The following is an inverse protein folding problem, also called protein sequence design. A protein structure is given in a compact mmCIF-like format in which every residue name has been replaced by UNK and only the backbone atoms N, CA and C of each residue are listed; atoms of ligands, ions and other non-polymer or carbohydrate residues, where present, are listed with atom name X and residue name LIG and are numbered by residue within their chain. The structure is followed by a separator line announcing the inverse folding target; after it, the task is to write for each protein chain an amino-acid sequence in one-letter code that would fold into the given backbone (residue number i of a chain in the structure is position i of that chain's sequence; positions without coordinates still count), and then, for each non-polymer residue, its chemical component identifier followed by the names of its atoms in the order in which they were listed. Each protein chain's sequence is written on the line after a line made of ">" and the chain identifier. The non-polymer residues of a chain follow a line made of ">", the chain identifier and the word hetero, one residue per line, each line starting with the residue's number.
data_IF_501749365047
#
_entry.id   IF_501749365047
#
_cell.length_a   1.000
_cell.length_b   1.000
_cell.length_c   1.000
_cell.angle_alpha   90.00
_cell.angle_beta   90.00
_cell.angle_gamma   90.00
#
_symmetry.space_group_name_H-M   'P 1'
#
loop_
_entity.id
_entity.type
_entity.pdbx_description
1 polymer ?
#
# COMPACT_ATOMS: atom_id res chain seq x y z
N UNK A 1 8.34 -44.73 38.17
CA UNK A 1 7.89 -45.49 37.28
C UNK A 1 6.90 -44.84 35.74
N UNK A 2 7.72 -44.63 35.07
CA UNK A 2 7.11 -43.78 33.80
C UNK A 2 5.72 -44.61 33.35
N UNK A 3 4.59 -44.09 32.85
CA UNK A 3 4.06 -44.46 31.73
C UNK A 3 2.55 -43.53 31.88
N UNK A 4 1.95 -43.06 31.42
CA UNK A 4 1.65 -42.38 29.85
C UNK A 4 0.56 -41.49 29.87
N UNK A 5 -0.08 -41.10 29.11
CA UNK A 5 0.30 -41.17 27.35
C UNK A 5 -0.24 -39.67 26.44
N UNK A 6 0.77 -38.95 25.76
CA UNK A 6 -0.22 -37.70 25.16
C UNK A 6 -1.13 -38.11 23.76
N UNK A 7 -2.27 -37.35 23.77
CA UNK A 7 -2.62 -37.36 22.70
C UNK A 7 -2.40 -36.81 22.15
N UNK A 8 -1.19 -37.00 20.79
CA UNK A 8 -1.06 -36.06 19.77
C UNK A 8 -1.83 -35.56 17.97
N UNK A 9 -2.83 -34.74 18.37
CA UNK A 9 -3.78 -35.14 17.56
C UNK A 9 -3.10 -33.92 16.51
N UNK A 10 -2.70 -34.41 15.53
CA UNK A 10 -2.04 -33.80 13.93
C UNK A 10 -2.28 -34.59 13.56
N UNK A 11 -3.94 -34.53 12.80
CA UNK A 11 -4.08 -35.01 11.55
C UNK A 11 -5.63 -33.85 10.46
N UNK A 12 -4.97 -32.78 11.28
CA UNK A 12 -6.17 -31.39 10.69
C UNK A 12 -5.06 -30.22 10.21
N UNK A 13 -4.27 -30.38 10.37
CA UNK A 13 -3.14 -28.82 10.23
C UNK A 13 -2.86 -28.95 8.66
N UNK A 14 -2.74 -29.94 7.93
CA UNK A 14 -2.09 -29.79 6.34
C UNK A 14 -3.59 -29.84 5.51
N UNK A 15 -4.67 -30.28 5.90
CA UNK A 15 -5.95 -30.56 5.25
C UNK A 15 -6.45 -28.90 4.72
N UNK A 16 -6.60 -28.18 6.16
CA UNK A 16 -7.04 -26.44 5.87
C UNK A 16 -5.73 -25.42 5.32
N UNK A 17 -4.31 -25.76 5.16
CA UNK A 17 -3.83 -24.31 4.72
C UNK A 17 -4.01 -25.23 2.92
N UNK A 18 -4.21 -26.58 2.96
CA UNK A 18 -4.41 -27.07 1.40
C UNK A 18 -6.09 -26.52 1.02
N UNK A 19 -6.45 -26.57 1.81
CA UNK A 19 -8.22 -26.16 1.45
C UNK A 19 -8.26 -24.39 1.28
N UNK A 20 -7.27 -23.16 2.06
CA UNK A 20 -6.87 -22.09 1.67
C UNK A 20 -6.46 -22.21 0.97
N UNK A 21 -5.12 -22.90 0.10
CA UNK A 21 -4.79 -22.68 -1.20
C UNK A 21 -5.35 -23.37 -2.45
N UNK A 22 -6.34 -24.30 -2.24
CA UNK A 22 -7.30 -24.02 -3.32
C UNK A 22 -8.35 -23.22 -3.55
N UNK A 23 -8.57 -22.52 -2.29
CA UNK A 23 -9.64 -21.69 -2.15
C UNK A 23 -8.81 -20.27 -3.09
N UNK A 24 -7.80 -20.12 -2.23
CA UNK A 24 -7.09 -18.87 -3.07
C UNK A 24 -6.52 -19.49 -4.62
N UNK A 25 -6.38 -20.60 -4.96
CA UNK A 25 -5.96 -21.44 -6.33
C UNK A 25 -7.10 -20.76 -7.38
N UNK A 26 -8.88 -21.06 -6.70
CA UNK A 26 -9.90 -20.83 -7.19
C UNK A 26 -10.35 -19.31 -7.39
N UNK A 27 -9.99 -18.34 -6.23
CA UNK A 27 -10.01 -16.64 -6.51
C UNK A 27 -9.24 -16.62 -7.52
N UNK A 28 -7.63 -16.85 -7.15
CA UNK A 28 -6.84 -16.22 -8.46
C UNK A 28 -6.55 -16.99 -9.89
N UNK A 29 -7.69 -18.44 -10.14
CA UNK A 29 -8.02 -18.58 -11.22
C UNK A 29 -9.49 -17.88 -11.46
N UNK A 30 -10.30 -17.59 -10.59
CA UNK A 30 -11.45 -16.29 -10.75
C UNK A 30 -10.81 -15.17 -11.52
N UNK A 31 -9.85 -14.58 -10.92
CA UNK A 31 -9.00 -13.67 -10.99
C UNK A 31 -8.44 -13.80 -12.71
N UNK A 32 -7.34 -14.67 -12.20
CA UNK A 32 -6.73 -14.72 -14.24
C UNK A 32 -8.12 -14.92 -15.27
N UNK A 33 -8.95 -15.63 -14.78
CA UNK A 33 -9.91 -16.05 -15.79
C UNK A 33 -10.69 -14.82 -15.82
N UNK A 34 -11.07 -13.67 -14.95
CA UNK A 34 -11.95 -12.36 -15.67
C UNK A 34 -10.57 -11.48 -16.13
N UNK A 35 -9.13 -11.59 -15.95
CA UNK A 35 -7.97 -10.91 -16.26
C UNK A 35 -7.75 -11.48 -17.93
N UNK A 36 -8.89 -12.95 -18.04
CA UNK A 36 -8.56 -13.38 -19.68
C UNK A 36 -9.62 -13.03 -20.13
N UNK A 37 -10.94 -12.89 -19.31
CA UNK A 37 -12.41 -12.50 -20.06
C UNK A 37 -11.83 -11.22 -20.53
N UNK A 38 -11.17 -10.24 -19.58
CA UNK A 38 -10.92 -8.50 -19.78
C UNK A 38 -9.75 -8.55 -21.12
N UNK A 39 -8.99 -9.23 -21.21
CA UNK A 39 -7.92 -9.51 -22.08
C UNK A 39 -8.21 -10.41 -23.56
N UNK A 40 -9.45 -10.99 -23.81
CA UNK A 40 -10.25 -11.53 -24.67
C UNK A 40 -11.28 -10.57 -25.23
N UNK A 41 -11.94 -9.27 -24.38
CA UNK A 41 -12.77 -8.36 -24.89
C UNK A 41 -11.65 -7.63 -25.68
N UNK A 42 -10.39 -7.33 -25.86
CA UNK A 42 -9.92 -6.56 -26.67
C UNK A 42 -9.55 -5.27 -26.72
N UNK A 43 -9.63 -4.90 -24.97
CA UNK A 43 -10.15 -3.60 -24.16
C UNK A 43 -8.48 -3.91 -23.64
N UNK A 44 -8.16 -4.50 -23.13
CA UNK A 44 -6.80 -4.79 -21.67
C UNK A 44 -5.43 -4.38 -22.37
N UNK A 45 -5.32 -5.48 -23.76
CA UNK A 45 -4.45 -4.80 -24.57
C UNK A 45 -4.25 -3.45 -24.75
N UNK A 46 -5.44 -2.67 -25.45
CA UNK A 46 -5.11 -1.41 -25.83
C UNK A 46 -5.06 -0.30 -23.81
N UNK A 47 -5.76 -0.61 -23.60
CA UNK A 47 -5.87 0.01 -22.27
C UNK A 47 -4.84 0.12 -21.38
N UNK A 48 -3.98 -1.36 -21.01
CA UNK A 48 -2.46 -1.46 -20.74
C UNK A 48 -1.28 -0.64 -21.80
N UNK A 49 -1.53 -0.57 -22.74
CA UNK A 49 -0.40 -0.17 -24.14
C UNK A 49 -0.62 1.67 -24.01
N UNK A 50 -2.05 1.58 -23.73
CA UNK A 50 -2.83 3.30 -23.99
C UNK A 50 -2.33 4.46 -22.38
N UNK A 51 -2.18 3.60 -21.47
CA UNK A 51 -2.02 3.75 -19.94
C UNK A 51 -0.30 4.18 -20.05
N UNK A 52 0.39 3.24 -20.44
CA UNK A 52 1.31 3.00 -20.19
C UNK A 52 2.22 3.74 -21.76
N UNK A 53 1.07 4.53 -22.65
CA UNK A 53 1.28 5.33 -23.57
C UNK A 53 2.66 6.18 -23.49
N UNK A 54 3.67 5.59 -23.54
CA UNK A 54 4.99 6.43 -23.39
C UNK A 54 5.61 7.92 -24.35
N UNK A 55 4.41 8.63 -23.68
CA UNK A 55 5.45 10.27 -24.02
C UNK A 55 6.63 10.35 -24.37
N UNK A 56 7.55 10.67 -24.91
CA UNK A 56 9.03 10.74 -25.32
C UNK A 56 9.66 10.98 -23.95
N UNK A 57 10.41 9.69 -23.67
CA UNK A 57 11.27 10.09 -22.73
C UNK A 57 12.40 11.33 -22.65
N UNK A 58 12.70 12.15 -22.67
CA UNK A 58 13.66 12.81 -22.19
C UNK A 58 13.26 14.04 -21.11
N UNK A 59 14.12 13.86 -20.49
CA UNK A 59 14.42 15.01 -19.06
C UNK A 59 13.20 15.09 -18.04
N UNK A 60 13.32 14.58 -16.83
CA UNK A 60 12.91 14.57 -15.44
C UNK A 60 12.89 16.51 -15.15
N UNK A 61 11.92 17.06 -15.69
CA UNK A 61 11.80 18.09 -15.61
C UNK A 61 11.53 18.60 -13.31
N UNK A 62 12.65 19.14 -13.24
CA UNK A 62 12.63 19.20 -11.46
C UNK A 62 11.32 20.05 -11.49
N UNK A 63 10.41 19.90 -10.24
CA UNK A 63 9.57 20.27 -10.21
C UNK A 63 9.60 21.84 -9.95
N UNK A 64 9.17 23.19 -10.31
CA UNK A 64 9.54 24.14 -10.30
C UNK A 64 9.29 24.49 -8.55
N UNK A 65 10.40 24.58 -8.08
CA UNK A 65 10.59 25.04 -6.55
C UNK A 65 9.99 26.49 -6.31
N UNK A 66 8.84 26.26 -5.11
CA UNK A 66 8.34 28.07 -4.84
C UNK A 66 8.54 28.24 -3.52
N UNK A 67 8.54 29.35 -2.97
CA UNK A 67 8.65 29.70 -2.01
C UNK A 67 6.99 30.16 -0.95
N UNK A 68 6.28 29.15 -1.44
CA UNK A 68 4.89 29.51 -1.11
C UNK A 68 4.36 27.91 -0.94
N UNK A 69 3.85 27.67 0.06
CA UNK A 69 3.24 26.47 -0.29
C UNK A 69 3.57 25.74 1.01
N UNK A 70 3.27 24.07 1.10
CA UNK A 70 3.97 23.25 1.76
C UNK A 70 5.11 22.36 1.23
N UNK A 71 6.16 22.08 2.15
CA UNK A 71 7.25 21.18 2.10
C UNK A 71 7.39 19.98 2.01
N UNK A 72 7.60 18.61 1.63
CA UNK A 72 7.55 17.69 1.73
C UNK A 72 7.66 16.92 3.21
N UNK A 73 8.64 17.89 3.88
CA UNK A 73 8.19 17.47 5.00
C UNK A 73 7.31 17.59 6.03
N UNK A 74 6.57 18.85 5.93
CA UNK A 74 5.22 18.92 6.23
C UNK A 74 3.99 18.10 5.66
N UNK A 75 4.10 17.51 4.20
CA UNK A 75 2.83 16.91 4.06
C UNK A 75 3.03 15.20 4.68
N UNK A 76 4.38 15.12 4.55
CA UNK A 76 4.72 14.06 5.54
C UNK A 76 3.91 13.92 6.96
N UNK A 77 4.38 14.94 7.28
CA UNK A 77 3.69 15.46 8.91
C UNK A 77 2.43 15.21 8.94
N UNK A 78 1.87 15.98 8.44
CA UNK A 78 0.61 15.19 8.03
C UNK A 78 -0.19 14.03 7.80
N UNK A 79 0.53 13.75 6.77
CA UNK A 79 0.64 11.94 6.42
C UNK A 79 0.83 11.05 8.09
N UNK A 80 1.49 11.58 8.25
CA UNK A 80 1.88 10.52 10.02
C UNK A 80 0.62 10.62 11.05
N UNK A 81 0.24 12.03 11.24
CA UNK A 81 -1.12 12.30 11.50
C UNK A 81 -2.06 11.64 11.74
N UNK A 82 -2.33 11.92 10.16
CA UNK A 82 -3.68 11.21 9.57
C UNK A 82 -3.37 9.37 9.77
N UNK A 83 -2.02 8.50 9.64
CA UNK A 83 -2.02 7.41 9.50
C UNK A 83 -1.81 6.97 10.77
N UNK A 84 -1.88 7.50 12.01
CA UNK A 84 -2.11 7.28 13.35
C UNK A 84 -3.40 7.56 14.02
N UNK A 85 -4.12 8.32 13.51
CA UNK A 85 -5.48 8.29 13.32
C UNK A 85 -6.46 7.30 13.26
N UNK A 86 -5.77 6.58 11.84
CA UNK A 86 -6.48 5.33 11.37
C UNK A 86 -6.01 4.32 11.73
N UNK A 87 -4.97 3.90 12.73
CA UNK A 87 -3.86 2.67 12.91
C UNK A 87 -4.85 2.76 14.15
N UNK A 88 -5.05 3.89 15.22
CA UNK A 88 -5.26 3.48 16.71
C UNK A 88 -6.59 3.26 16.56
N UNK A 89 -7.78 4.07 15.94
CA UNK A 89 -9.44 3.66 15.61
C UNK A 89 -9.33 2.67 14.98
N UNK A 90 -8.20 1.76 13.99
CA UNK A 90 -8.57 0.63 13.92
C UNK A 90 -8.39 -0.50 14.68
N UNK A 91 -7.60 -0.59 15.48
CA UNK A 91 -7.01 -1.04 16.82
C UNK A 91 -8.00 -0.46 18.02
N UNK A 92 -8.49 -0.06 18.26
CA UNK A 92 -9.54 0.42 19.57
C UNK A 92 -11.16 0.16 18.95
N UNK A 93 -11.12 0.61 17.70
CA UNK A 93 -12.53 -0.49 17.66
C UNK A 93 -12.45 -1.03 16.30
N UNK A 94 -12.21 -2.73 16.69
CA UNK A 94 -12.03 -3.47 15.28
C UNK A 94 -13.50 -3.81 14.81
N UNK A 95 -13.46 -4.58 13.98
CA UNK A 95 -14.78 -5.33 13.11
C UNK A 95 -16.02 -4.25 12.23
N UNK A 96 -15.26 -3.43 11.79
CA UNK A 96 -15.63 -2.05 11.02
C UNK A 96 -17.15 -1.46 11.28
N UNK A 97 -16.81 -0.89 12.39
CA UNK A 97 -18.33 -0.21 12.71
C UNK A 97 -18.47 0.77 12.44
N UNK A 98 -19.95 0.81 12.34
CA UNK A 98 -20.37 2.19 10.99
C UNK A 98 -20.41 3.47 11.91
N UNK A 99 -20.35 3.93 12.70
CA UNK A 99 -20.51 4.66 13.45
C UNK A 99 -20.02 6.10 12.98
N UNK A 100 -20.66 7.14 12.62
CA UNK A 100 -20.36 8.59 11.95
C UNK A 100 -18.85 8.76 12.31
N UNK A 101 -18.92 8.92 13.68
CA UNK A 101 -17.57 9.67 13.99
C UNK A 101 -16.19 8.44 13.78
N UNK A 102 -16.24 7.75 13.72
CA UNK A 102 -15.33 6.58 13.29
C UNK A 102 -15.06 6.01 12.13
N UNK A 103 -16.13 5.95 11.01
CA UNK A 103 -16.43 6.22 9.81
C UNK A 103 -15.15 7.68 9.17
N UNK A 104 -15.87 9.02 10.35
CA UNK A 104 -14.68 10.12 10.12
C UNK A 104 -13.37 9.88 10.41
N UNK A 105 -12.66 9.38 11.59
CA UNK A 105 -11.41 9.12 11.71
C UNK A 105 -10.80 8.29 10.28
N UNK A 106 -11.42 7.14 10.09
CA UNK A 106 -10.89 6.83 8.80
C UNK A 106 -10.75 7.15 8.08
N UNK A 107 -11.84 8.47 7.09
CA UNK A 107 -11.67 8.89 6.43
C UNK A 107 -10.48 9.90 6.37
N UNK A 108 -10.31 10.61 7.66
CA UNK A 108 -9.32 11.63 7.85
C UNK A 108 -7.75 10.51 7.37
N UNK A 109 -7.98 9.16 7.96
CA UNK A 109 -6.80 8.12 7.56
C UNK A 109 -6.27 7.75 6.52
N UNK A 110 -7.53 7.68 5.47
CA UNK A 110 -7.14 7.55 3.75
C UNK A 110 -6.28 8.74 3.03
N UNK A 111 -6.13 9.71 3.69
CA UNK A 111 -5.19 10.88 3.17
C UNK A 111 -3.63 10.40 3.15
N UNK A 112 -3.46 9.54 4.53
CA UNK A 112 -2.25 9.17 4.38
C UNK A 112 -1.60 8.76 3.20
N UNK A 113 -2.04 7.18 2.62
CA UNK A 113 -1.57 6.49 1.56
C UNK A 113 -0.96 7.62 0.26
N UNK A 114 -2.29 8.39 -0.11
CA UNK A 114 -1.38 8.92 -0.89
C UNK A 114 -0.52 9.90 -0.96
N UNK A 115 -0.81 10.61 0.20
CA UNK A 115 0.82 11.20 0.58
C UNK A 115 2.14 10.86 0.27
N UNK A 116 1.75 9.42 1.05
CA UNK A 116 3.10 8.70 1.46
C UNK A 116 3.52 8.56 -0.43
N UNK A 117 2.55 7.85 -1.24
CA UNK A 117 2.48 7.78 -3.18
C UNK A 117 3.46 8.61 -3.76
N UNK A 118 3.03 9.27 -3.38
CA UNK A 118 3.51 11.05 -4.17
C UNK A 118 4.74 11.51 -3.91
N UNK A 119 4.80 11.02 -2.42
CA UNK A 119 6.31 11.49 -1.83
C UNK A 119 7.78 9.96 -2.31
N UNK A 120 6.94 9.12 -2.53
CA UNK A 120 7.84 8.12 -2.82
C UNK A 120 8.31 8.54 -4.01
N UNK A 121 7.47 8.38 -5.15
CA UNK A 121 7.44 8.96 -6.49
C UNK A 121 8.15 10.28 -6.55
N UNK A 122 7.95 10.98 -5.70
CA UNK A 122 8.90 12.43 -5.86
C UNK A 122 10.76 12.01 -5.27
N UNK A 123 10.48 11.82 -4.42
CA UNK A 123 12.16 11.02 -3.80
C UNK A 123 12.77 10.22 -5.17
N UNK A 124 11.95 9.66 -5.72
CA UNK A 124 12.56 8.87 -7.07
C UNK A 124 13.12 9.84 -7.99
N UNK A 125 12.33 10.26 -8.41
CA UNK A 125 13.23 11.78 -9.58
C UNK A 125 14.55 12.52 -8.58
N UNK A 126 14.11 12.93 -7.49
CA UNK A 126 15.18 13.57 -6.86
C UNK A 126 16.60 13.17 -5.71
N UNK A 127 16.37 11.52 -5.99
CA UNK A 127 17.68 10.55 -5.25
C UNK A 127 18.54 10.55 -6.25
N UNK A 128 19.89 11.20 -5.61
CA UNK A 128 21.08 10.91 -6.56
C UNK A 128 21.74 9.61 -6.37
N UNK A 129 21.61 8.79 -5.33
CA UNK A 129 21.49 7.30 -5.25
C UNK A 129 20.41 6.44 -4.79
N UNK A 130 19.58 6.09 -5.97
CA UNK A 130 18.36 5.14 -6.12
C UNK A 130 18.77 4.00 -5.28
N UNK A 131 19.65 3.17 -5.50
CA UNK A 131 20.05 1.78 -4.35
C UNK A 131 20.00 1.97 -3.52
N UNK A 132 21.00 3.25 -2.43
CA UNK A 132 20.60 3.55 -1.12
C UNK A 132 19.26 3.73 -0.91
N UNK A 133 18.61 4.57 -1.92
CA UNK A 133 17.32 4.93 -1.51
C UNK A 133 16.44 3.56 -1.12
N UNK A 134 16.01 2.56 -2.53
CA UNK A 134 15.54 1.60 -2.16
C UNK A 134 16.29 0.56 -1.38
N UNK A 135 17.13 0.46 -0.89
CA UNK A 135 17.66 -0.34 0.44
C UNK A 135 16.94 0.11 1.50
N UNK A 136 16.74 1.48 1.84
CA UNK A 136 16.45 1.82 3.04
C UNK A 136 15.02 1.83 3.15
N UNK A 137 14.04 1.79 2.00
CA UNK A 137 12.62 1.72 2.19
C UNK A 137 12.22 -0.53 2.11
N UNK A 138 13.36 -0.84 2.07
CA UNK A 138 13.34 -2.53 1.70
C UNK A 138 13.57 -2.71 3.57
N UNK A 139 14.87 -1.98 3.83
CA UNK A 139 14.81 -2.29 5.61
C UNK A 139 13.40 -1.86 6.71
N UNK A 140 13.06 -0.90 5.61
CA UNK A 140 11.77 -0.07 6.68
C UNK A 140 10.56 -1.16 6.40
N UNK A 141 10.65 -1.98 5.15
CA UNK A 141 9.16 -2.89 4.66
C UNK A 141 9.61 -4.45 5.53
N UNK A 142 10.63 -4.36 6.06
CA UNK A 142 10.76 -5.75 6.85
C UNK A 142 10.97 -5.24 8.33
N UNK A 143 11.10 -4.53 8.16
CA UNK A 143 10.74 -3.61 10.07
C UNK A 143 9.47 -3.35 10.11
N UNK A 144 8.59 -2.78 9.10
CA UNK A 144 7.28 -2.38 9.39
C UNK A 144 6.37 -3.85 9.28
N UNK A 145 6.64 -4.67 8.54
CA UNK A 145 6.21 -5.76 8.23
C UNK A 145 5.96 -6.41 9.93
N UNK A 146 6.85 -6.83 10.46
CA UNK A 146 6.90 -7.20 11.70
C UNK A 146 5.91 -6.12 12.55
N UNK A 147 6.61 -4.82 13.12
CA UNK A 147 6.02 -3.72 13.51
C UNK A 147 4.18 -3.95 13.43
N UNK A 148 3.87 -3.94 11.74
CA UNK A 148 2.33 -3.94 11.37
C UNK A 148 1.53 -5.29 11.80
N UNK A 149 2.24 -6.45 11.62
CA UNK A 149 2.30 -7.77 11.91
C UNK A 149 1.47 -7.91 13.96
N UNK A 150 2.32 -6.72 14.64
CA UNK A 150 2.19 -6.48 15.94
C UNK A 150 1.15 -6.11 15.65
N UNK A 151 0.88 -5.18 15.87
CA UNK A 151 0.00 -4.21 15.51
C UNK A 151 -1.50 -4.64 15.27
N UNK A 152 -1.46 -5.23 14.37
CA UNK A 152 -3.08 -5.88 14.16
C UNK A 152 -3.16 -7.45 14.57
N UNK A 153 -2.26 -7.75 15.46
CA UNK A 153 -2.33 -9.22 16.01
C UNK A 153 -2.41 -10.21 14.77
N UNK A 154 -1.87 -10.02 13.65
CA UNK A 154 -1.39 -10.60 11.94
C UNK A 154 -0.41 -11.70 12.80
N UNK A 155 -0.18 -12.84 12.32
CA UNK A 155 0.70 -14.13 12.18
C UNK A 155 2.20 -13.17 11.43
N UNK A 156 3.02 -13.22 12.29
CA UNK A 156 4.60 -12.89 11.20
C UNK A 156 4.61 -13.69 10.20
N UNK A 157 4.12 -14.91 9.61
CA UNK A 157 4.46 -15.58 8.68
C UNK A 157 3.57 -15.19 7.89
N UNK A 158 4.03 -14.47 6.70
CA UNK A 158 3.33 -14.28 5.81
C UNK A 158 1.79 -15.59 5.27
N UNK A 159 0.65 -14.94 4.58
CA UNK A 159 -0.68 -15.59 3.88
C UNK A 159 -1.05 -17.08 4.30
N UNK A 160 -0.38 -16.70 6.22
CA UNK A 160 -1.30 -18.08 7.23
C UNK A 160 -2.58 -17.74 7.11
N UNK A 161 -3.28 -16.69 7.59
CA UNK A 161 -4.48 -16.07 7.88
C UNK A 161 -5.49 -15.40 6.38
N UNK A 162 -4.58 -15.81 5.46
CA UNK A 162 -5.49 -14.27 4.03
C UNK A 162 -4.29 -14.25 3.02
N UNK A 163 -4.88 -14.02 2.29
CA UNK A 163 -3.90 -12.86 1.53
C UNK A 163 -3.56 -11.46 0.93
N UNK A 164 -4.72 -10.55 1.64
CA UNK A 164 -4.82 -9.38 1.99
C UNK A 164 -4.28 -8.93 3.45
N UNK A 165 -3.72 -7.89 3.18
CA UNK A 165 -3.25 -6.74 4.77
C UNK A 165 -2.11 -7.64 5.30
N UNK A 166 -1.23 -8.52 5.18
CA UNK A 166 -0.48 -9.14 5.63
C UNK A 166 0.95 -8.55 5.93
N UNK A 167 1.25 -7.52 5.11
CA UNK A 167 2.20 -6.96 5.72
C UNK A 167 1.74 -5.03 5.23
N UNK A 168 2.96 -4.41 6.05
CA UNK A 168 2.84 -2.97 6.23
C UNK A 168 3.17 -2.39 4.69
N UNK A 169 2.15 -0.80 4.91
CA UNK A 169 2.55 0.30 3.10
C UNK A 169 3.65 0.15 3.01
N UNK A 170 4.64 -0.10 3.98
CA UNK A 170 6.32 0.32 3.41
C UNK A 170 6.72 -1.33 2.30
N UNK A 171 6.31 -2.43 2.20
CA UNK A 171 6.44 -2.94 1.03
C UNK A 171 5.78 -2.62 -0.30
N UNK A 172 4.74 -2.36 -0.65
CA UNK A 172 3.90 -1.84 -1.78
C UNK A 172 4.69 -0.20 -1.97
N UNK A 173 5.19 0.52 -1.05
CA UNK A 173 6.04 1.54 -1.69
C UNK A 173 7.26 1.03 -2.04
N UNK A 174 8.08 0.05 -1.67
CA UNK A 174 9.38 -0.34 -2.02
C UNK A 174 9.10 -0.87 -3.47
N UNK A 175 8.00 -1.90 -3.74
CA UNK A 175 8.10 -2.04 -4.90
C UNK A 175 7.51 -1.17 -5.99
N UNK A 176 7.24 0.08 -5.98
CA UNK A 176 6.68 1.15 -6.59
C UNK A 176 7.91 2.11 -7.14
N UNK A 177 8.82 2.03 -6.22
CA UNK A 177 10.24 2.09 -6.21
C UNK A 177 10.79 1.57 -7.50
N UNK A 178 10.65 0.19 -7.29
CA UNK A 178 11.51 -0.77 -8.09
C UNK A 178 10.50 -1.05 -9.29
N UNK A 179 9.25 -0.99 -9.53
CA UNK A 179 8.01 -0.34 -10.45
C UNK A 179 8.60 0.64 -11.39
N UNK A 180 8.89 1.91 -11.10
CA UNK A 180 9.31 3.32 -11.51
C UNK A 180 10.71 3.14 -12.54
N UNK A 181 11.74 2.69 -11.43
CA UNK A 181 13.15 2.15 -11.96
C UNK A 181 12.81 1.34 -13.39
N UNK A 182 12.06 0.36 -13.03
CA UNK A 182 12.09 -0.56 -14.21
C UNK A 182 11.40 -0.28 -15.86
N UNK A 183 10.14 0.51 -15.20
CA UNK A 183 9.27 1.42 -16.38
C UNK A 183 10.15 2.20 -17.50
N UNK A 184 11.10 2.98 -16.68
CA UNK A 184 11.75 3.96 -17.17
C UNK A 184 13.08 3.39 -17.91
N UNK A 185 13.52 2.15 -17.51
CA UNK A 185 14.37 1.34 -18.62
C UNK A 185 14.34 1.70 -20.27
N UNK A 186 14.66 2.25 -21.34
CA UNK A 186 14.98 2.55 -22.12
C UNK A 186 15.31 1.08 -23.02
N UNK A 187 16.11 0.59 -22.34
CA UNK A 187 16.48 -1.20 -23.13
C UNK A 187 15.12 -2.03 -22.71
N UNK A 188 14.49 -2.17 -22.06
CA UNK A 188 13.20 -2.98 -21.91
C UNK A 188 12.23 -2.76 -22.84
N UNK A 189 11.84 -3.68 -23.71
CA UNK A 189 10.36 -3.37 -24.42
C UNK A 189 9.01 -3.27 -23.33
N UNK A 190 7.99 -3.07 -23.99
CA UNK A 190 6.61 -2.62 -23.42
C UNK A 190 6.30 -4.36 -23.29
N UNK A 191 6.47 -5.54 -23.25
CA UNK A 191 5.93 -6.27 -22.89
C UNK A 191 6.78 -6.61 -21.96
N UNK A 192 7.94 -6.64 -21.32
CA UNK A 192 9.09 -6.71 -20.29
C UNK A 192 8.54 -6.12 -19.22
N UNK A 193 8.08 -4.66 -19.73
CA UNK A 193 7.62 -3.51 -18.57
C UNK A 193 6.49 -4.00 -17.89
N UNK A 194 5.74 -4.74 -18.65
CA UNK A 194 4.18 -5.07 -18.63
C UNK A 194 4.05 -6.31 -17.41
N UNK A 195 4.88 -7.37 -17.99
CA UNK A 195 4.97 -8.54 -17.43
C UNK A 195 6.02 -8.28 -15.86
N UNK A 196 6.78 -7.31 -15.79
CA UNK A 196 7.32 -7.07 -14.37
C UNK A 196 6.68 -6.20 -13.32
N UNK A 197 5.74 -5.26 -14.21
CA UNK A 197 4.36 -4.38 -13.41
C UNK A 197 3.47 -5.87 -13.00
N UNK A 198 3.15 -6.70 -13.64
CA UNK A 198 1.97 -7.57 -13.19
C UNK A 198 2.82 -8.51 -12.02
N UNK A 199 3.89 -8.86 -12.06
CA UNK A 199 4.92 -9.52 -11.06
C UNK A 199 5.39 -8.89 -9.60
N UNK A 200 5.13 -7.19 -9.90
CA UNK A 200 5.49 -6.08 -8.60
C UNK A 200 3.86 -6.57 -8.32
N UNK A 201 2.84 -6.13 -9.57
CA UNK A 201 0.94 -6.06 -8.48
C UNK A 201 0.95 -7.00 -7.62
N UNK A 202 1.44 -8.67 -8.38
CA UNK A 202 1.16 -9.77 -7.48
C UNK A 202 1.98 -10.02 -6.20
N UNK A 203 3.61 -9.34 -6.03
CA UNK A 203 4.14 -9.35 -4.94
C UNK A 203 3.86 -8.46 -3.44
N UNK A 204 2.75 -7.01 -4.49
CA UNK A 204 2.45 -5.98 -3.85
C UNK A 204 1.35 -6.43 -3.21
N UNK A 205 0.41 -7.05 -3.51
CA UNK A 205 -0.81 -8.30 -3.22
C UNK A 205 -0.63 -7.95 -1.06
N UNK A 206 -0.36 -8.87 -0.90
CA UNK A 206 -0.29 -8.74 0.51
C UNK A 206 -0.15 -7.58 1.81
N UNK A 207 0.52 -6.32 0.63
CA UNK A 207 0.73 -5.50 1.47
C UNK A 207 -0.29 -4.53 1.94
N UNK A 208 -0.70 -3.81 2.81
CA UNK A 208 -1.57 -2.51 3.06
C UNK A 208 -1.82 -1.58 1.69
N UNK A 209 -2.84 -1.36 1.10
CA UNK A 209 -3.30 -0.85 -0.03
C UNK A 209 -3.30 -1.62 -1.30
N UNK A 210 -2.33 -2.86 -1.40
CA UNK A 210 -2.09 -3.55 -1.94
C UNK A 210 -1.37 -3.16 -3.24
N UNK A 211 -1.73 -4.04 -4.57
CA UNK A 211 -1.27 -3.55 -5.66
C UNK A 211 -1.82 -2.09 -6.20
N UNK A 212 -2.50 -1.51 -5.45
CA UNK A 212 -2.90 -0.42 -5.84
C UNK A 212 -2.17 0.63 -5.61
N UNK A 213 -1.18 0.80 -4.32
CA UNK A 213 -0.26 1.42 -4.43
C UNK A 213 0.95 1.72 -4.84
N UNK A 214 1.97 0.37 -5.73
CA UNK A 214 2.49 0.42 -7.17
C UNK A 214 1.84 0.85 -8.22
N UNK A 215 0.85 0.64 -8.27
CA UNK A 215 -0.14 1.13 -9.93
C UNK A 215 -0.24 2.58 -9.49
N UNK A 216 -0.47 3.45 -8.14
CA UNK A 216 -0.29 4.68 -8.20
C UNK A 216 0.78 5.19 -8.05
N UNK A 217 2.04 4.94 -7.56
CA UNK A 217 3.34 5.30 -7.50
C UNK A 217 3.75 5.65 -9.28
N UNK A 218 3.30 4.21 -9.50
CA UNK A 218 3.91 4.32 -11.28
C UNK A 218 3.11 5.52 -12.30
N UNK A 219 1.78 5.73 -12.34
CA UNK A 219 0.95 7.02 -12.36
C UNK A 219 1.78 7.99 -12.11
N UNK A 220 1.69 8.30 -10.83
CA UNK A 220 2.28 9.57 -10.47
C UNK A 220 3.28 9.92 -11.05
N UNK A 221 4.77 9.15 -11.11
CA UNK A 221 6.01 9.11 -11.19
C UNK A 221 6.00 9.14 -13.23
N UNK A 222 5.54 8.24 -13.37
CA UNK A 222 5.15 8.69 -15.21
C UNK A 222 4.61 10.19 -15.76
N UNK A 223 3.85 10.27 -15.21
CA UNK A 223 2.61 11.34 -15.11
C UNK A 223 3.17 12.95 -14.57
N UNK A 224 4.45 12.83 -14.17
CA UNK A 224 5.27 14.17 -13.92
C UNK A 224 5.32 15.19 -14.21
N UNK A 225 5.31 16.23 -13.68
CA UNK A 225 4.59 17.63 -14.46
C UNK A 225 3.45 17.93 -14.91
N UNK A 226 2.48 16.83 -15.02
CA UNK A 226 1.05 17.11 -14.91
C UNK A 226 0.40 16.78 -13.89
N UNK A 227 0.12 17.61 -12.82
CA UNK A 227 -0.72 17.31 -11.57
C UNK A 227 -2.09 16.76 -11.75
N UNK A 228 -3.05 17.20 -12.44
CA UNK A 228 -4.32 16.67 -13.13
C UNK A 228 -4.49 15.31 -13.73
N UNK A 229 -3.06 14.88 -14.22
CA UNK A 229 -3.16 13.50 -14.91
C UNK A 229 -2.53 13.19 -13.81
N UNK A 230 -1.75 13.40 -13.49
CA UNK A 230 -0.82 12.43 -11.66
C UNK A 230 -2.48 11.88 -11.11
N UNK A 231 -3.27 13.10 -10.76
CA UNK A 231 -3.97 12.95 -9.31
C UNK A 231 -5.56 12.49 -9.97
N UNK A 232 -5.46 12.42 -11.43
CA UNK A 232 -6.95 11.51 -12.50
C UNK A 232 -6.25 10.55 -11.98
N UNK A 233 -4.91 9.65 -12.81
CA UNK A 233 -4.69 8.42 -12.75
C UNK A 233 -4.87 7.63 -11.27
N UNK A 234 -4.29 8.29 -10.15
CA UNK A 234 -4.38 7.93 -9.00
C UNK A 234 -5.81 7.66 -8.44
N UNK A 235 -6.97 8.56 -8.82
CA UNK A 235 -8.20 7.90 -8.05
C UNK A 235 -8.69 6.86 -9.07
N UNK A 236 -8.11 7.14 -10.67
CA UNK A 236 -8.86 5.73 -11.11
C UNK A 236 -8.66 4.59 -10.23
N UNK A 237 -7.13 4.17 -9.87
CA UNK A 237 -6.88 3.16 -9.16
C UNK A 237 -6.90 2.92 -7.79
N UNK A 238 -7.57 3.87 -6.88
CA UNK A 238 -8.21 4.38 -6.30
C UNK A 238 -9.24 3.41 -6.39
N UNK A 239 -10.55 4.28 -7.26
CA UNK A 239 -11.65 4.21 -7.28
C UNK A 239 -11.67 2.21 -7.83
N UNK A 240 -10.62 1.71 -8.51
CA UNK A 240 -11.29 0.19 -8.56
C UNK A 240 -10.83 -0.47 -7.34
N UNK A 241 -9.45 -0.08 -6.69
CA UNK A 241 -9.39 -0.75 -5.09
C UNK A 241 -10.70 -0.64 -4.41
N UNK A 242 -11.30 1.17 -4.20
CA UNK A 242 -12.68 0.96 -3.94
C UNK A 242 -14.20 0.31 -4.31
N UNK A 243 -13.92 -0.17 -5.28
CA UNK A 243 -14.89 -1.03 -6.44
C UNK A 243 -14.55 -2.76 -5.52
N UNK A 244 -13.61 -3.05 -5.86
CA UNK A 244 -13.19 -4.33 -5.28
C UNK A 244 -13.53 -4.53 -3.84
N UNK A 245 -12.68 -3.30 -2.85
CA UNK A 245 -13.31 -3.63 -1.35
C UNK A 245 -15.01 -3.27 -1.52
N UNK A 246 -15.68 -2.94 -2.12
CA UNK A 246 -16.79 -2.33 -1.81
C UNK A 246 -17.53 -3.94 -2.49
N UNK A 247 -17.36 -5.16 -3.38
CA UNK A 247 -17.94 -6.14 -3.97
C UNK A 247 -17.38 -7.10 -3.14
N UNK A 248 -16.36 -7.36 -2.17
CA UNK A 248 -15.88 -8.34 -2.04
C UNK A 248 -15.71 -8.37 -0.32
N UNK A 249 -16.19 -6.94 0.30
CA UNK A 249 -15.35 -6.82 1.53
C UNK A 249 -16.29 -6.32 2.39
N UNK A 250 -16.24 -4.95 2.10
CA UNK A 250 -17.44 -4.37 2.39
C UNK A 250 -17.91 -2.54 1.81
N UNK A 251 -19.44 -2.73 1.90
CA UNK A 251 -19.33 -1.52 0.78
C UNK A 251 -19.22 -0.25 1.54
N UNK A 252 -19.44 0.12 2.87
CA UNK A 252 -18.94 1.31 3.31
C UNK A 252 -17.40 1.48 3.16
N UNK A 253 -16.48 0.80 3.91
CA UNK A 253 -15.46 0.56 3.71
C UNK A 253 -14.64 1.08 2.26
N UNK A 254 -15.06 0.31 1.17
CA UNK A 254 -14.88 0.64 0.06
C UNK A 254 -14.98 2.38 -0.37
N UNK A 255 -16.44 2.49 -0.37
CA UNK A 255 -16.48 3.91 -0.44
C UNK A 255 -15.51 5.17 0.67
N UNK A 256 -15.41 4.66 1.62
CA UNK A 256 -14.08 5.32 2.58
C UNK A 256 -12.95 5.20 1.50
N UNK A 257 -12.65 4.37 1.11
CA UNK A 257 -11.03 4.44 0.06
C UNK A 257 -11.26 5.38 -0.97
N UNK A 258 -12.64 5.91 -1.51
CA UNK A 258 -12.38 7.56 -2.92
C UNK A 258 -12.23 8.49 -1.64
N UNK A 259 -12.14 8.40 -0.25
CA UNK A 259 -11.90 9.66 0.13
C UNK A 259 -10.55 10.11 0.19
N UNK A 260 -9.74 8.85 -0.25
CA UNK A 260 -8.22 9.60 -0.70
C UNK A 260 -7.98 10.50 -1.52
N UNK A 261 -8.79 11.28 -2.04
CA UNK A 261 -8.67 12.35 -3.05
C UNK A 261 -8.89 13.26 -2.20
N UNK A 262 -9.58 13.28 -0.90
CA UNK A 262 -9.30 14.63 0.45
C UNK A 262 -8.04 15.13 -0.19
N UNK A 263 -7.12 14.39 -0.62
CA UNK A 263 -5.29 15.03 0.14
C UNK A 263 -5.24 15.54 -1.01
N UNK A 264 -5.89 15.97 -2.00
CA UNK A 264 -5.35 16.37 -3.54
C UNK A 264 -5.05 17.93 -2.94
N UNK A 265 -6.09 18.36 -2.43
CA UNK A 265 -5.98 20.19 -2.39
C UNK A 265 -4.42 20.41 -1.35
N UNK A 266 -4.04 19.35 -0.69
CA UNK A 266 -2.83 19.23 0.31
C UNK A 266 -1.50 19.17 -0.84
N UNK A 267 -2.25 18.06 -1.72
CA UNK A 267 -0.83 17.57 -2.96
C UNK A 267 -0.87 18.72 -3.73
N UNK A 268 -1.75 19.66 -4.28
CA UNK A 268 -1.79 20.99 -5.01
C UNK A 268 -0.63 21.73 -4.76
N UNK A 269 -0.62 21.85 -3.12
CA UNK A 269 -0.01 22.99 -2.05
C UNK A 269 1.90 22.68 -2.24
N UNK A 270 2.14 21.65 -2.59
CA UNK A 270 3.22 21.08 -2.17
C UNK A 270 3.99 21.86 -3.35
N UNK A 271 5.37 22.55 -2.62
CA UNK A 271 6.19 23.38 -3.08
C UNK A 271 7.74 23.00 -4.12
N UNK A 272 7.40 21.88 -3.94
CA UNK A 272 8.83 21.49 -4.51
C UNK A 272 9.50 21.37 -3.90
N UNK A 273 9.93 21.60 -1.91
CA UNK A 273 11.18 21.57 -1.80
C UNK A 273 10.76 19.83 -0.86
N UNK A 274 12.19 19.97 -0.46
CA UNK A 274 11.81 18.90 0.89
C UNK A 274 11.79 19.10 1.95
N UNK A 275 11.68 20.35 2.39
CA UNK A 275 11.29 21.04 3.78
C UNK A 275 12.54 20.91 5.14
N UNK A 276 12.40 21.90 5.89
CA UNK A 276 13.80 21.93 7.56
C UNK A 276 13.97 20.32 7.78
N UNK A 277 15.19 20.41 7.91
CA UNK A 277 16.41 19.74 8.82
C UNK A 277 16.45 18.86 8.23
N UNK A 278 17.89 17.86 8.83
CA UNK A 278 18.04 16.50 9.02
C UNK A 278 17.48 15.57 9.85
N UNK A 279 17.07 16.27 10.64
CA UNK A 279 16.10 15.67 11.99
C UNK A 279 14.71 14.70 11.72
N UNK A 280 13.93 15.90 10.67
CA UNK A 280 12.97 15.16 9.95
C UNK A 280 12.95 13.75 9.47
N UNK A 281 14.16 12.97 9.26
CA UNK A 281 14.34 11.95 8.61
C UNK A 281 14.24 11.28 9.55
N UNK A 282 15.03 11.39 10.75
CA UNK A 282 14.91 10.51 11.92
C UNK A 282 13.48 10.66 13.00
N UNK A 283 13.01 11.43 12.47
CA UNK A 283 11.55 11.35 13.30
C UNK A 283 10.88 10.46 12.55
N UNK A 284 10.58 10.38 11.22
CA UNK A 284 10.54 9.64 10.08
C UNK A 284 10.86 8.02 10.59
N UNK A 285 11.92 8.10 10.77
CA UNK A 285 12.22 6.35 10.90
C UNK A 285 12.33 6.06 12.18
N UNK A 286 12.10 7.02 13.50
CA UNK A 286 11.62 6.10 14.44
C UNK A 286 9.95 6.02 14.86
N UNK A 287 9.22 7.14 14.56
CA UNK A 287 7.82 6.68 13.98
C UNK A 287 6.83 5.97 13.71
N UNK A 288 7.84 5.75 12.70
CA UNK A 288 7.02 4.66 11.96
C UNK A 288 7.09 3.19 12.45
N UNK A 289 7.95 2.39 13.28
CA UNK A 289 7.79 1.48 13.64
C UNK A 289 7.62 1.90 15.72
N UNK A 290 7.24 3.05 15.87
CA UNK A 290 6.65 3.26 17.17
C UNK A 290 5.49 2.96 17.13
N UNK A 291 4.88 3.70 16.03
CA UNK A 291 3.21 4.10 16.36
C UNK A 291 2.50 3.18 16.16
N UNK A 292 2.80 1.79 15.51
CA UNK A 292 2.17 0.70 14.91
C UNK A 292 2.51 0.13 16.66
N UNK A 293 3.88 -0.01 16.90
CA UNK A 293 4.08 -1.25 18.13
C UNK A 293 3.48 -0.41 19.81
N UNK A 294 3.06 1.02 19.33
CA UNK A 294 2.12 1.74 20.35
C UNK A 294 0.78 1.07 20.35
N UNK A 295 0.32 0.79 18.64
CA UNK A 295 -1.01 0.45 18.03
C UNK A 295 -1.65 -1.02 19.18
N UNK A 296 -0.10 -1.64 18.93
CA UNK A 296 0.27 -3.42 19.57
C UNK A 296 -0.17 -3.57 20.79
N UNK A 297 0.43 -2.44 21.30
CA UNK A 297 0.21 -2.11 22.65
C UNK A 297 -1.13 -2.45 23.52
N UNK A 298 -1.80 -1.14 23.06
CA UNK A 298 -3.06 -0.90 22.90
C UNK A 298 -4.35 -1.46 22.66
N UNK A 299 -3.91 -2.63 21.36
CA UNK A 299 -5.00 -3.61 21.54
C UNK A 299 -4.75 -4.82 22.29
N UNK A 300 -3.74 -5.34 23.04
CA UNK A 300 -3.29 -6.11 24.00
C UNK A 300 -3.90 -5.76 25.15
N UNK A 301 -3.78 -4.74 25.25
CA UNK A 301 -4.44 -4.30 26.93
C UNK A 301 -5.76 -3.88 26.36
N UNK A 302 -6.44 -3.72 25.69
CA UNK A 302 -7.88 -3.70 25.31
C UNK A 302 -8.31 -5.64 25.29
N UNK A 303 -7.73 -5.98 24.27
CA UNK A 303 -8.23 -7.33 23.68
C UNK A 303 -7.58 -8.40 24.14
N UNK A 304 -6.13 -8.38 25.05
CA UNK A 304 -5.53 -9.64 24.76
C UNK A 304 -5.02 -9.86 24.01
N UNK A 305 -4.50 -10.92 23.06
CA UNK A 305 -3.08 -11.24 22.22
C UNK A 305 -4.53 -12.25 20.87
N UNK A 306 -5.20 -11.23 20.33
CA UNK A 306 -6.45 -11.65 19.37
C UNK A 306 -6.12 -10.67 18.21
N UNK A 307 -6.57 -10.91 17.27
CA UNK A 307 -6.30 -10.54 15.45
C UNK A 307 -7.90 -9.90 15.68
N UNK A 308 -7.24 -8.19 15.49
CA UNK A 308 -8.36 -7.26 15.20
C UNK A 308 -8.70 -6.59 13.79
N UNK A 309 -7.80 -7.62 12.75
CA UNK A 309 -8.08 -7.24 11.07
C UNK A 309 -8.85 -8.35 10.62
N UNK A 310 -9.98 -7.80 9.60
CA UNK A 310 -10.26 -9.44 8.91
C UNK A 310 -9.76 -10.08 7.92
N UNK A 311 -9.44 -11.42 8.82
CA UNK A 311 -8.49 -12.61 8.50
C UNK A 311 -7.59 -13.26 9.35
N UNK A 312 -8.03 -12.69 10.36
CA UNK A 312 -7.33 -12.87 11.99
C UNK A 312 -7.77 -13.46 12.99
N UNK A 313 -9.21 -14.38 12.22
CA UNK A 313 -9.24 -15.45 13.66
C UNK A 313 -9.30 -16.42 12.11
#
# INVERSE_FOLDING_TARGET
>A
MLRGVLPFAAENDIVEPFLIFVKCSKIILKQINAVRALAKSGGFCYTVSSLLGCGNAREGEKMEQTNKGLSGNQLKLFAMLAMTVDHFTSVIWPDYPRDWWILLLHIIGRMAAPIFWFMVAEGYHYTRNLKKYAGRLLIFAVIGHFAYNFAFGIPFVPLKTGVFNQTSVMWPLFLGVVGLYTVERPELKQWQKTLAVVALTLLAFPGDWSSIAVLAILEIGQNRGDFRRQMTRMMLWVAMYALIYALFIDPVYGILQLFAGLTIPLLKRYNGTRGAGRGMKYLFYLYYPAHLFLCGLVRILLYGNVGVMVGGQ
#
